data_IF_411707920560
#
_entry.id   IF_411707920560
#
_cell.length_a   1.000
_cell.length_b   1.000
_cell.length_c   1.000
_cell.angle_alpha   90.00
_cell.angle_beta   90.00
_cell.angle_gamma   90.00
#
_symmetry.space_group_name_H-M   'P 1'
#
loop_
_entity.id
_entity.type
_entity.pdbx_description
1 polymer ?
#
# COMPACT_ATOMS: atom_id res chain seq x y z
N UNK A 1 -1.20 15.01 7.14
CA UNK A 1 -1.41 13.03 7.22
C UNK A 1 -2.31 12.96 8.31
N UNK A 2 -3.19 11.51 8.46
CA UNK A 2 -4.05 11.65 9.07
C UNK A 2 -2.69 10.85 10.28
N UNK A 3 -3.33 10.74 11.75
CA UNK A 3 -2.79 9.13 12.70
C UNK A 3 -2.64 7.82 12.11
N UNK A 4 -1.24 7.52 11.70
CA UNK A 4 -0.78 5.92 11.54
C UNK A 4 -1.69 5.07 12.14
N UNK A 5 -2.12 3.98 12.09
CA UNK A 5 -2.76 2.57 12.42
C UNK A 5 -1.58 2.19 13.66
N UNK A 6 -1.33 1.80 14.72
CA UNK A 6 -0.37 1.51 16.23
C UNK A 6 0.78 0.53 15.36
N UNK A 7 0.30 -0.04 15.01
CA UNK A 7 0.92 -1.58 14.10
C UNK A 7 1.83 -0.98 12.95
N UNK A 8 1.63 -0.38 12.47
CA UNK A 8 2.39 0.31 10.85
C UNK A 8 3.07 1.41 11.72
N UNK A 9 2.86 2.74 12.77
CA UNK A 9 3.82 3.03 13.70
C UNK A 9 4.33 2.12 14.27
N UNK A 10 4.28 1.16 15.16
CA UNK A 10 5.40 0.15 15.94
C UNK A 10 6.60 -0.32 14.78
N UNK A 11 5.80 -0.57 13.26
CA UNK A 11 6.80 -1.22 11.98
C UNK A 11 7.76 -0.01 12.07
N UNK A 12 7.07 1.23 11.95
CA UNK A 12 8.32 2.67 11.32
C UNK A 12 8.99 2.56 12.39
N UNK A 13 8.83 2.72 13.90
CA UNK A 13 10.05 2.62 15.10
C UNK A 13 11.14 1.76 15.04
N UNK A 14 10.29 0.05 14.53
CA UNK A 14 11.43 -0.89 14.60
C UNK A 14 12.47 -0.47 13.38
N UNK A 15 11.82 -0.94 12.11
CA UNK A 15 12.21 -1.00 10.73
C UNK A 15 12.59 0.10 10.29
N UNK A 16 11.85 1.55 9.85
CA UNK A 16 11.54 2.63 9.44
C UNK A 16 11.54 2.35 7.88
N UNK A 17 10.69 0.99 7.16
CA UNK A 17 10.68 0.59 6.01
C UNK A 17 11.24 -0.50 5.75
N UNK A 18 11.18 -1.19 4.60
CA UNK A 18 11.25 -2.96 4.60
C UNK A 18 11.26 -2.94 3.36
N UNK A 19 12.41 -3.60 2.39
CA UNK A 19 12.43 -4.57 1.37
C UNK A 19 12.51 -5.98 1.52
N UNK A 20 11.48 -6.46 0.96
CA UNK A 20 11.19 -7.85 0.85
C UNK A 20 11.65 -8.73 -0.64
N UNK A 21 12.17 -9.70 -0.58
CA UNK A 21 12.67 -10.55 -1.87
C UNK A 21 13.37 -9.67 -2.69
N UNK A 22 14.53 -8.83 -2.24
CA UNK A 22 15.23 -7.74 -3.19
C UNK A 22 16.09 -8.60 -4.52
N UNK A 23 16.16 -9.78 -4.80
CA UNK A 23 16.92 -10.58 -5.60
C UNK A 23 15.76 -11.14 -6.59
N UNK A 24 14.71 -11.11 -6.02
CA UNK A 24 13.40 -11.83 -6.95
C UNK A 24 12.68 -10.83 -7.57
N UNK A 25 12.02 -11.34 -8.50
CA UNK A 25 10.98 -11.08 -9.56
C UNK A 25 9.98 -9.83 -9.42
N UNK A 26 9.74 -10.31 -8.05
CA UNK A 26 8.46 -9.42 -7.71
C UNK A 26 9.55 -9.21 -6.11
N UNK A 27 10.20 -7.94 -6.20
CA UNK A 27 10.65 -7.12 -5.29
C UNK A 27 9.69 -6.08 -4.53
N UNK A 28 9.48 -6.29 -2.72
CA UNK A 28 8.03 -5.19 -2.26
C UNK A 28 9.07 -4.35 -1.70
N UNK A 29 8.93 -3.35 -1.49
CA UNK A 29 8.96 -2.15 -0.95
C UNK A 29 8.23 -1.23 -0.11
N UNK A 30 7.94 -1.61 1.09
CA UNK A 30 7.39 -0.66 2.32
C UNK A 30 8.44 0.68 2.26
N UNK A 31 7.56 1.87 1.94
CA UNK A 31 8.03 2.84 1.98
C UNK A 31 8.70 3.24 3.53
N UNK A 32 9.52 4.37 3.44
CA UNK A 32 9.81 4.79 4.81
C UNK A 32 9.02 6.03 5.17
N UNK A 33 8.75 6.11 6.41
CA UNK A 33 7.79 7.51 6.35
C UNK A 33 8.57 8.62 6.16
N UNK A 34 9.80 9.18 4.90
CA UNK A 34 10.28 10.42 4.77
C UNK A 34 9.55 10.72 3.42
N UNK A 35 9.57 9.33 2.64
CA UNK A 35 9.07 8.83 1.73
C UNK A 35 7.50 8.86 0.89
N UNK A 36 6.65 8.55 2.45
CA UNK A 36 5.48 8.10 2.47
C UNK A 36 5.13 9.94 1.81
N UNK A 37 3.71 9.59 0.77
CA UNK A 37 3.12 10.51 0.21
C UNK A 37 1.75 10.26 0.01
N UNK A 38 0.86 11.43 -0.74
CA UNK A 38 -0.02 10.94 -1.13
C UNK A 38 -0.33 9.96 -2.58
N UNK A 39 -1.11 9.11 -2.39
CA UNK A 39 -1.44 8.77 -4.05
C UNK A 39 -1.58 9.44 -4.90
N UNK A 40 -2.71 10.09 -4.76
CA UNK A 40 -3.29 10.95 -5.63
C UNK A 40 -2.08 11.12 -6.56
N UNK A 41 -1.47 12.49 -6.04
CA UNK A 41 -0.06 12.77 -6.32
C UNK A 41 1.08 11.62 -7.35
N UNK A 42 1.11 10.46 -6.23
CA UNK A 42 2.15 9.60 -7.15
C UNK A 42 1.26 9.18 -8.06
N UNK A 43 0.19 8.51 -8.37
CA UNK A 43 -0.95 8.37 -9.63
C UNK A 43 -1.08 8.89 -10.60
N UNK A 44 -1.64 10.25 -10.16
CA UNK A 44 -2.29 10.77 -11.29
C UNK A 44 -1.50 12.00 -11.34
N UNK A 45 -0.35 12.82 -10.68
CA UNK A 45 0.21 13.80 -10.50
C UNK A 45 -0.46 14.95 -10.25
N UNK A 46 -1.60 14.64 -9.67
CA UNK A 46 -2.17 15.94 -8.66
C UNK A 46 -2.80 15.74 -7.44
N UNK A 47 -3.40 16.66 -7.27
CA UNK A 47 -3.75 16.83 -5.39
C UNK A 47 -5.19 16.47 -5.81
N UNK A 48 -5.91 15.54 -5.57
CA UNK A 48 -7.30 15.87 -5.45
C UNK A 48 -7.69 16.32 -4.31
N UNK A 49 -9.55 16.59 -4.95
CA UNK A 49 -9.78 17.55 -3.88
C UNK A 49 -11.08 16.81 -2.87
N UNK A 50 -11.12 15.65 -3.02
CA UNK A 50 -11.86 14.63 -2.13
C UNK A 50 -11.04 14.40 -1.18
N UNK A 51 -11.79 14.15 0.01
CA UNK A 51 -10.76 14.56 1.23
C UNK A 51 -10.72 12.63 1.74
N UNK A 52 -11.58 11.85 1.26
CA UNK A 52 -11.74 10.59 1.51
C UNK A 52 -10.00 9.93 0.85
N UNK A 53 -9.72 10.50 -0.86
CA UNK A 53 -9.10 10.16 -1.10
C UNK A 53 -7.48 10.86 -0.95
N UNK A 54 -8.18 12.12 -0.32
CA UNK A 54 -6.63 12.70 -0.41
C UNK A 54 -6.20 12.25 1.02
N UNK A 55 -6.64 11.24 2.14
CA UNK A 55 -5.77 10.57 3.39
C UNK A 55 -5.42 8.69 2.57
N UNK A 56 -5.08 9.13 1.49
CA UNK A 56 -4.38 7.84 0.86
C UNK A 56 -2.92 8.44 0.59
N UNK A 57 -2.11 6.95 1.41
CA UNK A 57 -0.68 7.07 1.39
C UNK A 57 -0.01 5.92 0.47
N UNK A 58 0.67 6.10 -0.68
CA UNK A 58 1.95 5.07 -1.15
C UNK A 58 2.33 4.62 -0.15
N UNK A 59 2.71 3.29 0.34
CA UNK A 59 2.57 2.77 1.39
C UNK A 59 3.37 1.55 0.70
N UNK A 60 3.03 0.40 -0.25
CA UNK A 60 4.04 -0.75 -1.03
C UNK A 60 4.01 -0.30 -2.32
N UNK A 61 5.59 -0.58 -3.08
CA UNK A 61 5.34 -0.66 -4.19
C UNK A 61 6.39 -2.04 -4.54
N UNK A 62 5.73 -2.67 -5.67
CA UNK A 62 6.43 -3.69 -6.29
C UNK A 62 6.15 -3.49 -7.81
N UNK A 63 7.47 -3.70 -8.91
CA UNK A 63 7.45 -3.83 -10.51
C UNK A 63 6.62 -1.99 -10.40
N UNK A 64 5.38 -2.05 -11.32
CA UNK A 64 4.68 -0.48 -11.55
C UNK A 64 3.72 -0.76 -10.79
N UNK A 65 3.01 -1.52 -9.83
CA UNK A 65 2.20 -1.70 -9.06
C UNK A 65 2.58 -0.76 -7.77
N UNK A 66 1.13 0.06 -7.08
CA UNK A 66 1.82 0.57 -5.85
C UNK A 66 0.30 0.11 -5.11
N UNK A 67 0.23 -0.19 -3.82
CA UNK A 67 -0.63 -0.14 -2.53
C UNK A 67 -0.66 1.15 -2.07
N UNK A 68 -2.02 1.48 -1.75
CA UNK A 68 -2.01 2.78 -1.08
C UNK A 68 -2.34 2.39 0.74
N UNK A 69 -2.23 2.98 1.52
CA UNK A 69 -2.83 3.13 2.96
C UNK A 69 -4.05 3.78 3.30
N UNK A 70 -5.31 3.37 3.14
CA UNK A 70 -6.02 4.24 3.56
C UNK A 70 -6.10 4.86 5.31
N UNK A 71 -6.09 6.10 5.13
CA UNK A 71 -5.85 7.01 6.42
C UNK A 71 -7.47 7.40 6.77
N UNK A 72 -8.40 7.59 6.03
CA UNK A 72 -9.43 7.86 6.18
C UNK A 72 -10.16 7.28 7.39
N UNK A 73 -10.69 8.25 8.01
CA UNK A 73 -11.77 8.03 9.03
C UNK A 73 -12.72 7.24 8.97
N UNK A 74 -12.49 6.20 9.29
CA UNK A 74 -14.30 4.81 8.97
C UNK A 74 -13.87 3.47 9.00
N UNK A 75 -14.50 2.98 8.09
CA UNK A 75 -14.41 1.27 8.49
C UNK A 75 -13.54 0.55 8.08
N UNK A 76 -12.60 1.38 7.14
CA UNK A 76 -11.46 0.74 6.20
C UNK A 76 -10.58 1.71 6.61
N UNK A 77 -10.59 2.13 7.73
CA UNK A 77 -9.41 2.95 8.35
C UNK A 77 -8.54 1.67 8.42
N UNK A 78 -6.95 2.31 7.78
CA UNK A 78 -5.85 0.88 8.17
C UNK A 78 -5.78 0.20 7.03
N UNK A 79 -6.80 -0.06 6.14
CA UNK A 79 -6.78 -1.23 5.08
C UNK A 79 -5.92 -1.21 3.65
N UNK A 80 -5.59 -1.52 2.84
CA UNK A 80 -4.68 -1.27 1.66
C UNK A 80 -5.01 -1.47 0.49
N UNK A 81 -5.14 -0.77 0.22
CA UNK A 81 -5.71 -1.29 -1.69
C UNK A 81 -4.78 -0.68 -3.16
N UNK A 82 -4.71 -1.54 -4.00
CA UNK A 82 -4.17 -1.34 -5.22
C UNK A 82 -4.73 -0.05 -5.57
N UNK A 83 -3.51 0.68 -6.47
CA UNK A 83 -4.00 1.94 -6.83
C UNK A 83 -3.12 1.77 -8.49
N UNK A 84 -3.64 1.36 -9.41
CA UNK A 84 -3.33 1.58 -10.64
C UNK A 84 -3.90 3.07 -11.22
N UNK A 85 -3.23 3.57 -12.31
CA UNK A 85 -3.62 4.73 -12.77
C UNK A 85 -5.04 5.32 -13.63
N UNK A 86 -5.71 3.90 -13.51
CA UNK A 86 -6.95 3.93 -14.52
C UNK A 86 -7.93 3.85 -13.55
N UNK A 87 -8.20 3.41 -11.97
CA UNK A 87 -8.99 3.02 -11.63
C UNK A 87 -8.92 3.26 -9.98
N UNK A 88 -7.76 4.32 -9.75
CA UNK A 88 -7.46 5.02 -8.05
C UNK A 88 -8.66 5.50 -7.42
N UNK A 89 -8.06 4.92 -6.53
CA UNK A 89 -9.72 5.34 -5.52
C UNK A 89 -10.74 4.89 -5.48
N UNK A 90 -11.22 3.44 -6.73
CA UNK A 90 -12.54 2.91 -6.21
C UNK A 90 -12.19 1.27 -4.95
N UNK A 91 -13.18 1.34 -4.47
CA UNK A 91 -13.08 0.71 -3.24
C UNK A 91 -14.28 -0.07 -3.32
N UNK A 92 -13.63 -1.39 -3.91
CA UNK A 92 -14.03 -2.91 -4.23
C UNK A 92 -13.68 -3.93 -3.99
N UNK A 93 -13.69 -5.02 -4.11
CA UNK A 93 -13.24 -6.68 -3.66
C UNK A 93 -12.16 -6.89 -4.42
N UNK A 94 -11.83 -6.17 -5.83
CA UNK A 94 -10.59 -6.02 -6.77
C UNK A 94 -9.74 -5.53 -6.35
N UNK A 95 -9.86 -4.31 -5.58
CA UNK A 95 -8.66 -3.45 -5.44
C UNK A 95 -8.28 -3.19 -4.09
N UNK A 96 -9.00 -4.22 -2.97
CA UNK A 96 -8.15 -4.56 -1.18
C UNK A 96 -7.25 -6.01 -1.59
N UNK A 97 -6.46 -4.91 -1.17
CA UNK A 97 -4.51 -6.14 -0.91
C UNK A 97 -5.13 -6.75 0.17
N UNK A 98 -5.19 -5.82 1.53
CA UNK A 98 -5.43 -6.01 2.66
C UNK A 98 -6.01 -5.38 3.91
N UNK A 99 -6.51 -5.82 5.02
CA UNK A 99 -7.10 -4.90 6.27
C UNK A 99 -6.02 -4.56 7.08
N UNK A 100 -4.91 -4.93 7.11
CA UNK A 100 -4.47 -4.96 8.49
C UNK A 100 -2.57 -4.71 8.07
N UNK A 101 -1.59 -4.06 8.74
CA UNK A 101 -0.48 -4.66 8.15
C UNK A 101 0.31 -5.82 8.35
N UNK A 102 -0.18 -7.07 9.36
CA UNK A 102 0.15 -8.10 9.51
C UNK A 102 -0.50 -9.16 7.82
N UNK A 103 -1.62 -8.90 7.60
CA UNK A 103 -2.48 -9.53 7.01
C UNK A 103 -1.67 -8.90 5.48
N UNK A 104 -0.82 -7.80 5.10
CA UNK A 104 0.03 -7.34 4.10
C UNK A 104 1.49 -8.19 3.94
N UNK A 105 1.63 -8.52 5.10
CA UNK A 105 3.20 -8.78 5.51
C UNK A 105 3.09 -10.37 5.28
N UNK A 106 1.76 -10.94 5.85
CA UNK A 106 1.49 -12.30 5.09
C UNK A 106 1.51 -13.07 3.98
N UNK A 107 1.02 -12.04 3.47
CA UNK A 107 0.72 -11.81 1.93
C UNK A 107 2.37 -12.03 1.32
N UNK A 108 2.64 -10.49 1.23
CA UNK A 108 4.14 -10.68 0.61
C UNK A 108 4.68 -11.88 1.55
N UNK A 109 4.96 -12.36 2.58
CA UNK A 109 5.91 -13.90 2.56
C UNK A 109 5.41 -14.79 1.89
N UNK A 110 3.89 -15.04 1.94
CA UNK A 110 3.60 -15.79 1.24
C UNK A 110 3.39 -15.90 -0.06
N UNK A 111 3.94 -15.20 -0.97
CA UNK A 111 4.35 -14.68 -2.46
C UNK A 111 5.66 -15.82 -2.77
N UNK A 112 6.64 -15.43 -1.67
CA UNK A 112 7.64 -15.61 -1.52
C UNK A 112 8.76 -14.98 -2.82
N UNK A 113 8.22 -13.44 -3.11
CA UNK A 113 8.68 -12.73 -4.78
C UNK A 113 8.40 -13.37 -5.37
N UNK A 114 7.75 -14.87 -5.59
CA UNK A 114 7.11 -14.89 -6.99
C UNK A 114 5.89 -14.80 -8.12
N UNK A 115 5.33 -13.71 -7.30
CA UNK A 115 3.97 -13.54 -7.50
C UNK A 115 3.38 -12.05 -7.21
N UNK A 116 2.52 -11.21 -7.74
CA UNK A 116 1.66 -9.80 -6.52
C UNK A 116 0.43 -11.26 -6.39
N UNK A 117 0.76 -10.92 -5.10
CA UNK A 117 0.15 -11.95 -4.15
C UNK A 117 -1.59 -11.74 -4.47
N UNK A 118 -1.86 -10.36 -5.07
CA UNK A 118 -3.52 -9.67 -5.18
C UNK A 118 -3.77 -9.43 -6.05
N UNK A 119 -3.07 -9.94 -7.27
CA UNK A 119 -3.24 -10.27 -8.23
C UNK A 119 -3.24 -11.51 -9.16
N UNK A 120 -4.79 -12.31 -9.26
CA UNK A 120 -4.73 -13.37 -9.81
C UNK A 120 -4.38 -13.73 -11.27
N UNK A 121 -3.14 -15.02 -11.36
CA UNK A 121 -2.75 -14.91 -12.39
C UNK A 121 -1.18 -14.45 -12.59
N UNK A 122 -0.63 -13.55 -11.57
CA UNK A 122 0.11 -12.85 -11.98
C UNK A 122 2.02 -13.02 -11.31
N UNK A 123 2.00 -14.44 -11.98
CA UNK A 123 3.51 -15.34 -11.71
C UNK A 123 4.43 -14.72 -12.32
#
# INVERSE_FOLDING_TARGET
MGRLPDDVRAFYEYFGGAVFFEEEAFSYEIVGPSEMRRSDVIVLGEELSDPELAEWYAFLKCRDQLVSLNLHAGDDYGSYYDSPWDSFGIKDEGSLVARSLAELIDGIVASEGRSIFWIDGHF
#
